data_IF_868007809820
#
_entry.id   IF_868007809820
#
_cell.length_a   1.000
_cell.length_b   1.000
_cell.length_c   1.000
_cell.angle_alpha   90.00
_cell.angle_beta   90.00
_cell.angle_gamma   90.00
#
_symmetry.space_group_name_H-M   'P 1'
#
loop_
_entity.id
_entity.type
_entity.pdbx_description
1 polymer ?
#
# COMPACT_ATOMS: atom_id res chain seq x y z
N UNK A 1 -13.85 -15.84 -14.81
CA UNK A 1 -13.08 -16.74 -14.12
C UNK A 1 -13.34 -15.86 -12.40
N UNK A 2 -14.23 -16.56 -11.59
CA UNK A 2 -15.04 -15.44 -10.02
C UNK A 2 -14.04 -14.37 -10.26
N UNK A 3 -14.33 -13.38 -9.85
CA UNK A 3 -13.73 -12.34 -9.03
C UNK A 3 -13.36 -11.98 -7.62
N UNK A 4 -12.45 -12.74 -7.22
CA UNK A 4 -12.04 -13.11 -5.87
C UNK A 4 -11.43 -11.86 -4.73
N UNK A 5 -11.86 -11.71 -3.99
CA UNK A 5 -11.78 -10.29 -3.41
C UNK A 5 -10.78 -10.62 -2.81
N UNK A 6 -9.63 -9.44 -2.59
CA UNK A 6 -8.35 -10.53 -1.66
C UNK A 6 -8.91 -9.37 -0.28
N UNK A 7 -9.32 -8.32 -0.61
CA UNK A 7 -9.41 -7.08 0.44
C UNK A 7 -10.69 -6.75 0.14
N UNK A 8 -11.54 -7.22 1.53
CA UNK A 8 -13.08 -6.44 1.79
C UNK A 8 -13.28 -5.61 2.57
N UNK A 9 -13.68 -4.52 3.07
CA UNK A 9 -14.32 -3.73 3.90
C UNK A 9 -15.13 -3.32 3.76
N UNK A 10 -16.16 -3.04 4.65
CA UNK A 10 -17.44 -2.75 4.90
C UNK A 10 -17.92 -1.51 6.24
N UNK A 11 -17.66 -0.55 5.99
CA UNK A 11 -18.91 0.54 7.04
C UNK A 11 -16.97 0.65 7.98
N UNK A 12 -16.08 1.03 8.27
CA UNK A 12 -14.97 0.90 7.98
C UNK A 12 -15.00 2.63 9.39
N UNK A 13 -15.15 2.37 10.79
CA UNK A 13 -14.91 3.47 11.02
C UNK A 13 -13.63 3.88 11.79
N UNK A 14 -12.72 4.22 11.83
CA UNK A 14 -11.47 4.82 12.62
C UNK A 14 -11.44 6.05 13.88
N UNK A 15 -11.36 6.27 14.93
CA UNK A 15 -11.04 7.51 15.27
C UNK A 15 -9.77 7.55 16.26
N UNK A 16 -8.96 8.88 16.74
CA UNK A 16 -7.74 8.99 16.98
C UNK A 16 -8.42 10.19 18.53
N UNK A 17 -8.97 9.14 19.77
CA UNK A 17 -9.49 10.01 20.60
C UNK A 17 -11.11 10.50 20.57
N UNK A 18 -10.99 11.60 20.05
CA UNK A 18 -12.71 12.18 19.80
C UNK A 18 -12.56 12.43 18.47
N UNK A 19 -11.49 12.29 17.94
CA UNK A 19 -11.24 12.90 16.26
C UNK A 19 -11.54 11.42 15.23
N UNK A 20 -12.79 11.39 14.58
CA UNK A 20 -13.14 10.46 14.12
C UNK A 20 -12.08 11.07 12.33
N UNK A 21 -11.89 9.86 11.97
CA UNK A 21 -10.66 10.03 10.50
C UNK A 21 -11.26 9.37 9.47
N UNK A 22 -11.77 8.15 9.71
CA UNK A 22 -12.70 6.98 9.19
C UNK A 22 -14.14 7.04 9.36
N UNK A 23 -14.76 7.17 8.72
CA UNK A 23 -16.80 7.20 8.66
C UNK A 23 -17.97 6.22 8.31
N UNK A 24 -17.24 5.38 8.10
CA UNK A 24 -18.48 4.23 7.24
C UNK A 24 -17.41 4.15 5.67
N UNK A 25 -16.13 3.97 5.96
CA UNK A 25 -15.55 3.60 4.39
C UNK A 25 -16.04 2.01 4.12
N UNK A 26 -16.44 1.97 2.88
CA UNK A 26 -16.21 0.79 1.82
C UNK A 26 -15.37 0.37 0.74
N UNK A 27 -14.00 -0.50 1.05
CA UNK A 27 -13.18 -0.79 0.00
C UNK A 27 -13.46 -2.34 -0.81
N UNK A 28 -12.94 -2.78 -1.74
CA UNK A 28 -13.13 -3.76 -2.64
C UNK A 28 -11.58 -4.16 -3.32
N UNK A 29 -11.12 -4.93 -2.86
CA UNK A 29 -10.17 -4.97 -3.78
C UNK A 29 -10.02 -6.52 -4.30
N UNK A 30 -10.30 -6.94 -5.75
CA UNK A 30 -9.69 -8.05 -6.16
C UNK A 30 -8.78 -8.39 -6.88
N UNK A 31 -8.37 -10.14 -6.93
CA UNK A 31 -7.19 -9.74 -7.09
C UNK A 31 -6.82 -9.76 -8.79
N UNK A 32 -6.03 -8.73 -8.69
CA UNK A 32 -5.02 -8.20 -9.94
C UNK A 32 -5.60 -6.57 -10.09
N UNK A 33 -6.74 -6.38 -9.17
CA UNK A 33 -6.74 -5.06 -9.32
C UNK A 33 -5.84 -3.91 -8.70
N UNK A 34 -5.80 -2.47 -9.13
CA UNK A 34 -4.76 -1.67 -8.59
C UNK A 34 -5.96 -0.93 -8.13
N UNK A 35 -5.94 -0.50 -7.36
CA UNK A 35 -6.96 0.54 -6.39
C UNK A 35 -6.29 1.88 -5.56
N UNK A 36 -6.39 3.30 -6.38
CA UNK A 36 -5.88 4.18 -6.09
C UNK A 36 -6.61 5.11 -4.75
N UNK A 37 -6.10 5.27 -3.71
CA UNK A 37 -6.56 6.35 -2.48
C UNK A 37 -6.13 7.32 -3.10
N UNK A 38 -7.25 8.40 -3.38
CA UNK A 38 -6.54 9.65 -3.83
C UNK A 38 -7.32 10.72 -2.65
N UNK A 39 -6.42 12.38 -2.32
CA UNK A 39 -7.71 12.94 -1.45
C UNK A 39 -6.12 13.70 -0.80
N UNK A 40 -6.95 14.94 -0.25
CA UNK A 40 -5.87 16.36 0.48
C UNK A 40 -5.28 15.41 1.53
N UNK A 41 -4.45 16.26 1.81
CA UNK A 41 -3.89 15.36 3.63
C UNK A 41 -4.57 15.42 4.68
N UNK A 42 -4.59 14.39 5.75
CA UNK A 42 -5.61 14.62 6.48
C UNK A 42 -7.49 13.78 6.40
N UNK A 43 -7.39 13.30 4.58
CA UNK A 43 -8.36 12.49 4.56
C UNK A 43 -8.43 11.29 5.27
N UNK A 44 -7.31 10.91 5.63
CA UNK A 44 -7.45 9.22 6.39
C UNK A 44 -7.04 8.53 5.46
N UNK A 45 -6.40 8.38 4.24
CA UNK A 45 -5.59 7.58 3.39
C UNK A 45 -4.54 6.77 3.81
N UNK A 46 -3.76 6.94 4.88
CA UNK A 46 -2.64 6.07 5.16
C UNK A 46 -3.44 5.54 6.27
N UNK A 47 -4.50 5.98 6.70
CA UNK A 47 -4.99 5.19 7.93
C UNK A 47 -5.83 4.25 7.55
N UNK A 48 -6.96 4.46 6.34
CA UNK A 48 -7.33 3.28 5.99
C UNK A 48 -6.16 2.22 5.12
N UNK A 49 -5.37 2.32 4.65
CA UNK A 49 -4.15 1.66 4.31
C UNK A 49 -3.87 0.54 5.33
N UNK A 50 -3.32 1.44 6.44
CA UNK A 50 -2.23 1.01 7.84
C UNK A 50 -4.09 -0.20 8.32
N UNK A 51 -5.33 0.40 8.36
CA UNK A 51 -6.27 -0.52 8.66
C UNK A 51 -6.82 -1.84 8.06
N UNK A 52 -5.96 -1.67 6.40
CA UNK A 52 -6.07 -2.82 5.42
C UNK A 52 -5.27 -4.20 6.04
N UNK A 53 -3.87 -3.87 6.58
CA UNK A 53 -2.50 -4.57 6.99
C UNK A 53 -3.10 -4.75 8.23
N UNK A 54 -3.74 -4.30 9.06
CA UNK A 54 -4.23 -4.41 11.07
C UNK A 54 -3.26 -4.19 11.99
N UNK A 55 -2.39 -3.07 10.97
CA UNK A 55 -1.23 -2.15 11.82
C UNK A 55 -2.46 -0.84 12.64
N UNK A 56 -3.17 -0.35 12.07
CA UNK A 56 -3.97 0.39 12.86
C UNK A 56 -5.81 -0.53 13.41
N UNK A 57 -6.11 -0.15 14.15
CA UNK A 57 -7.43 -1.13 14.94
C UNK A 57 -8.35 0.15 14.62
N UNK A 58 -9.52 -0.71 13.76
CA UNK A 58 -10.82 0.33 13.75
C UNK A 58 -11.71 -0.12 15.04
N UNK A 59 -12.32 1.47 15.14
CA UNK A 59 -13.51 0.54 16.20
C UNK A 59 -14.80 0.16 15.51
N UNK A 60 -15.20 -0.09 14.45
CA UNK A 60 -16.54 -0.65 13.55
C UNK A 60 -15.90 -0.38 12.36
N UNK A 61 -17.13 -1.55 12.01
CA UNK A 61 -16.75 -2.38 10.51
C UNK A 61 -16.65 -3.63 10.33
N UNK A 62 -16.68 -3.57 9.01
CA UNK A 62 -15.98 -5.31 8.82
C UNK A 62 -15.18 -5.27 7.93
N UNK A 63 -14.25 -6.37 7.86
CA UNK A 63 -12.55 -6.49 7.23
C UNK A 63 -12.58 -8.19 6.91
N UNK A 64 -12.41 -8.57 5.38
CA UNK A 64 -12.17 -9.57 5.28
C UNK A 64 -10.84 -9.61 4.16
N UNK A 65 -9.90 -10.60 4.13
CA UNK A 65 -9.64 -11.24 3.55
C UNK A 65 -9.33 -12.54 3.26
N UNK A 66 -9.38 -12.61 1.67
CA UNK A 66 -9.57 -13.51 1.12
C UNK A 66 -10.57 -14.12 0.80
N UNK A 67 -12.18 -13.63 1.63
CA UNK A 67 -13.53 -14.29 2.14
C UNK A 67 -13.16 -14.64 3.30
N UNK A 68 -11.93 -14.25 3.99
CA UNK A 68 -11.88 -14.72 5.39
C UNK A 68 -12.49 -13.37 6.18
N UNK A 69 -13.43 -13.62 7.07
CA UNK A 69 -13.48 -12.59 8.13
C UNK A 69 -12.66 -12.05 8.96
N UNK A 70 -12.41 -11.11 9.61
CA UNK A 70 -11.69 -10.85 10.70
C UNK A 70 -12.15 -10.62 11.64
N UNK A 71 -11.85 -11.94 12.95
CA UNK A 71 -12.40 -11.69 14.06
C UNK A 71 -11.94 -10.48 14.82
N UNK A 72 -12.70 -10.09 15.85
CA UNK A 72 -12.70 -8.61 16.76
C UNK A 72 -12.99 -9.16 18.23
N UNK A 73 -12.55 -8.41 18.75
CA UNK A 73 -12.33 -8.72 20.45
C UNK A 73 -12.85 -7.29 20.91
N UNK A 74 -13.62 -6.83 21.90
CA UNK A 74 -13.41 -5.54 22.82
C UNK A 74 -14.20 -4.43 22.12
N UNK A 75 -14.61 -3.59 22.90
CA UNK A 75 -15.78 -2.63 22.19
C UNK A 75 -14.92 -1.11 21.78
N UNK A 76 -15.30 -0.40 20.91
CA UNK A 76 -15.09 0.97 20.56
C UNK A 76 -13.20 0.98 20.53
N UNK A 77 -12.69 1.62 21.39
CA UNK A 77 -11.19 1.74 21.55
C UNK A 77 -10.14 0.77 22.27
N UNK A 78 -10.77 -0.08 22.58
CA UNK A 78 -10.02 -1.97 22.95
C UNK A 78 -10.06 -2.57 22.23
N UNK A 79 -11.50 -2.57 20.34
CA UNK A 79 -11.10 -3.02 19.79
C UNK A 79 -10.10 -3.86 19.04
N UNK A 80 -9.68 -4.80 18.98
CA UNK A 80 -8.36 -5.71 18.74
C UNK A 80 -8.93 -6.86 17.58
N UNK A 81 -7.85 -7.43 16.89
CA UNK A 81 -8.45 -8.72 16.70
C UNK A 81 -8.21 -9.80 17.51
N UNK A 82 -8.79 -10.73 17.30
CA UNK A 82 -8.84 -11.98 18.76
C UNK A 82 -7.88 -13.01 18.04
N UNK A 83 -7.54 -13.44 17.04
CA UNK A 83 -6.71 -14.51 16.34
C UNK A 83 -5.46 -13.81 15.92
N UNK A 84 -4.15 -13.81 17.09
CA UNK A 84 -2.91 -13.50 16.43
C UNK A 84 -2.13 -14.22 15.68
N UNK A 85 -2.51 -15.21 15.47
CA UNK A 85 -2.56 -16.24 14.12
C UNK A 85 -2.82 -15.84 12.74
N UNK A 86 -4.03 -15.47 12.84
CA UNK A 86 -4.94 -14.36 11.61
C UNK A 86 -4.24 -12.96 11.39
N UNK A 87 -3.46 -12.56 12.52
CA UNK A 87 -3.39 -11.45 12.16
C UNK A 87 -1.99 -11.43 11.42
N UNK A 88 -0.84 -12.46 12.25
CA UNK A 88 0.44 -12.81 11.28
C UNK A 88 -0.04 -13.32 9.81
N UNK A 89 -0.57 -14.15 9.89
CA UNK A 89 -1.06 -14.56 8.57
C UNK A 89 -1.66 -13.43 6.98
N UNK A 90 -2.35 -12.42 7.71
CA UNK A 90 -2.95 -11.51 7.11
C UNK A 90 -1.54 -10.23 6.85
N UNK A 91 -0.45 -9.97 7.28
CA UNK A 91 0.61 -8.88 7.70
C UNK A 91 1.50 -9.94 6.60
N UNK A 92 1.49 -11.54 6.64
CA UNK A 92 2.84 -11.75 5.43
C UNK A 92 2.05 -11.97 4.31
N UNK A 93 0.72 -11.78 3.84
CA UNK A 93 0.13 -11.83 2.64
C UNK A 93 -0.05 -10.09 1.84
N UNK A 94 -0.20 -9.38 2.94
CA UNK A 94 -0.22 -8.10 2.99
C UNK A 94 0.95 -6.90 3.24
N UNK A 95 2.03 -7.18 1.93
CA UNK A 95 3.41 -6.18 2.19
C UNK A 95 2.99 -4.95 1.94
N UNK A 96 3.31 -4.12 3.12
CA UNK A 96 3.48 -2.58 2.60
C UNK A 96 4.71 -1.99 2.52
N UNK A 97 4.91 -0.94 1.87
CA UNK A 97 6.01 -0.16 1.51
C UNK A 97 5.55 1.58 1.88
N UNK A 98 6.02 1.78 3.36
CA UNK A 98 5.93 2.95 3.82
C UNK A 98 6.67 4.14 2.65
N UNK A 99 6.31 5.46 2.91
CA UNK A 99 6.44 6.54 2.39
C UNK A 99 8.30 6.93 3.17
N UNK A 100 8.42 6.20 4.41
CA UNK A 100 10.37 6.61 4.51
C UNK A 100 10.63 5.07 4.78
N UNK A 101 11.09 4.55 3.74
CA UNK A 101 11.68 3.56 3.47
C UNK A 101 11.80 2.55 4.39
N UNK A 102 12.00 2.57 5.98
CA UNK A 102 11.84 1.73 6.82
C UNK A 102 13.18 0.64 6.67
N UNK A 103 14.14 0.88 5.83
CA UNK A 103 15.48 -0.33 5.68
C UNK A 103 16.08 -0.21 7.53
N UNK A 104 16.45 -1.50 7.54
CA UNK A 104 17.57 -1.48 8.69
C UNK A 104 18.60 -1.06 8.79
N UNK A 105 19.42 0.04 9.30
CA UNK A 105 19.93 0.88 9.01
C UNK A 105 21.71 -0.05 9.30
N UNK A 106 21.29 -1.11 10.01
CA UNK A 106 22.72 -1.92 10.15
C UNK A 106 22.52 -3.13 9.38
N UNK A 107 22.03 -3.18 8.69
CA UNK A 107 21.59 -4.44 7.53
C UNK A 107 22.10 -3.87 6.32
N UNK A 108 22.97 -4.79 5.42
CA UNK A 108 23.00 -4.73 4.05
C UNK A 108 21.42 -4.76 3.78
N UNK A 109 21.64 -4.02 2.14
CA UNK A 109 20.43 -4.17 0.94
C UNK A 109 20.04 -5.68 0.92
N UNK A 110 20.58 -6.42 0.78
CA UNK A 110 20.08 -8.15 0.36
C UNK A 110 19.82 -8.36 1.94
N UNK A 111 20.25 -7.98 2.83
CA UNK A 111 19.89 -8.69 4.28
C UNK A 111 18.90 -8.22 4.58
N UNK A 112 18.11 -6.59 3.99
CA UNK A 112 16.93 -6.34 4.63
C UNK A 112 15.71 -6.85 3.70
N UNK A 113 16.74 -7.50 2.54
CA UNK A 113 15.40 -8.22 1.99
C UNK A 113 14.51 -9.36 2.35
N UNK A 114 15.95 -9.84 3.10
CA UNK A 114 15.70 -11.57 3.22
C UNK A 114 15.74 -11.77 4.83
N UNK A 115 15.30 -10.54 5.19
CA UNK A 115 15.45 -10.78 6.95
C UNK A 115 13.98 -11.66 7.45
N UNK A 116 12.67 -11.44 6.55
CA UNK A 116 11.07 -11.29 6.88
C UNK A 116 11.06 -12.72 6.46
N UNK A 117 11.50 -13.01 4.88
CA UNK A 117 11.19 -14.37 4.48
C UNK A 117 11.53 -15.63 5.26
N UNK A 118 12.50 -15.29 5.59
CA UNK A 118 13.69 -16.29 7.00
C UNK A 118 13.33 -16.44 8.15
N UNK A 119 13.34 -15.12 8.67
CA UNK A 119 12.41 -15.31 10.41
C UNK A 119 11.33 -15.67 10.43
N UNK A 120 10.16 -14.94 9.89
CA UNK A 120 8.65 -15.02 9.51
C UNK A 120 8.23 -16.47 9.18
N UNK A 121 8.87 -16.36 7.95
CA UNK A 121 7.77 -17.57 7.31
C UNK A 121 9.40 -18.85 7.14
N UNK A 122 10.45 -18.86 7.75
CA UNK A 122 11.11 -20.00 8.02
C UNK A 122 11.46 -20.91 6.75
N UNK A 123 11.71 -19.46 5.66
CA UNK A 123 12.07 -20.29 4.53
C UNK A 123 13.63 -20.28 4.61
N UNK A 124 14.06 -21.62 3.30
CA UNK A 124 15.56 -21.56 3.70
C UNK A 124 16.49 -20.52 3.21
N UNK A 125 17.39 -20.16 3.94
CA UNK A 125 18.36 -18.56 3.50
C UNK A 125 18.94 -19.08 1.91
N UNK A 126 19.07 -19.99 1.57
CA UNK A 126 19.87 -19.58 0.65
C UNK A 126 18.88 -20.19 -0.87
N UNK A 127 17.70 -20.16 -0.92
CA UNK A 127 16.60 -20.51 -1.40
C UNK A 127 16.47 -18.83 -1.57
N UNK A 128 16.01 -18.00 -0.21
CA UNK A 128 15.33 -16.85 -0.01
C UNK A 128 16.41 -15.49 -0.71
N UNK A 129 17.82 -16.02 -0.51
CA UNK A 129 18.70 -15.22 -1.24
C UNK A 129 18.78 -15.31 -2.78
N UNK A 130 18.52 -16.22 -3.33
CA UNK A 130 18.35 -16.71 -4.79
C UNK A 130 17.24 -15.31 -4.99
N UNK A 131 16.02 -15.37 -4.59
CA UNK A 131 14.66 -15.07 -4.56
C UNK A 131 15.15 -12.93 -4.56
N UNK A 132 15.68 -13.08 -3.19
CA UNK A 132 16.18 -11.62 -2.97
C UNK A 132 17.54 -11.04 -3.76
N UNK A 133 18.14 -11.76 -4.70
CA UNK A 133 18.73 -11.16 -5.67
C UNK A 133 17.87 -10.69 -6.32
N UNK A 134 16.48 -11.53 -6.98
CA UNK A 134 15.96 -11.86 -8.29
C UNK A 134 15.04 -10.37 -8.32
N UNK A 135 15.07 -9.97 -7.38
CA UNK A 135 13.86 -9.14 -6.93
C UNK A 135 14.39 -7.55 -6.70
N UNK A 136 15.80 -7.34 -6.21
CA UNK A 136 17.25 -6.56 -6.53
C UNK A 136 17.39 -6.24 -7.72
N UNK A 137 17.42 -7.11 -8.44
CA UNK A 137 17.38 -6.99 -9.59
C UNK A 137 16.27 -6.50 -10.95
N UNK A 138 15.13 -6.99 -10.33
CA UNK A 138 13.83 -6.24 -10.76
C UNK A 138 13.64 -4.95 -10.70
N UNK A 139 14.13 -4.37 -9.70
CA UNK A 139 14.23 -2.94 -8.91
C UNK A 139 14.85 -2.52 -10.02
N UNK A 140 16.24 -2.91 -10.45
CA UNK A 140 17.21 -1.86 -11.00
C UNK A 140 18.31 -1.45 -9.70
N UNK A 141 18.55 -2.68 -8.92
CA UNK A 141 19.43 -2.18 -7.75
C UNK A 141 20.36 -3.57 -6.99
N UNK A 142 20.29 -4.36 -8.65
CA UNK A 142 21.41 -6.06 -7.82
C UNK A 142 22.30 -5.40 -7.71
N UNK A 143 23.39 -4.41 -8.03
CA UNK A 143 24.34 -3.80 -7.98
C UNK A 143 24.84 -4.04 -6.60
N UNK A 144 23.43 -3.36 -5.76
CA UNK A 144 23.61 -2.49 -4.19
C UNK A 144 23.63 -3.61 -3.26
N UNK A 145 23.64 -4.85 -3.20
CA UNK A 145 23.35 -6.14 -2.45
C UNK A 145 24.03 -5.85 -1.40
N UNK A 146 25.12 -5.35 -1.44
CA UNK A 146 26.23 -5.48 -0.36
C UNK A 146 26.24 -3.89 0.35
N UNK A 147 25.59 -3.14 -0.03
CA UNK A 147 25.52 -1.76 0.04
C UNK A 147 24.60 -1.59 1.41
N UNK A 148 25.03 -0.47 2.74
CA UNK A 148 24.25 -0.27 3.42
C UNK A 148 23.05 1.23 3.04
N UNK A 149 21.84 0.87 3.65
CA UNK A 149 20.91 2.44 3.59
C UNK A 149 21.37 3.61 3.26
N UNK A 150 22.33 3.68 3.91
CA UNK A 150 23.08 5.28 4.33
C UNK A 150 23.75 5.45 2.79
N UNK A 151 24.30 4.68 1.86
CA UNK A 151 25.08 4.74 0.76
C UNK A 151 23.99 4.95 -0.41
N UNK A 152 22.95 4.68 -0.32
CA UNK A 152 21.81 4.52 -1.17
C UNK A 152 20.87 6.03 -1.45
N UNK A 153 21.14 6.21 -2.39
CA UNK A 153 19.73 7.31 -2.62
C UNK A 153 18.32 7.09 -2.62
N UNK A 154 17.68 8.48 -2.00
CA UNK A 154 16.39 7.81 -1.71
C UNK A 154 15.07 6.84 -2.47
N UNK A 155 15.72 7.20 -3.86
CA UNK A 155 14.66 6.39 -4.81
C UNK A 155 15.23 5.16 -5.00
N UNK A 156 16.59 4.61 -4.73
CA UNK A 156 17.33 3.36 -3.97
C UNK A 156 16.80 2.65 -3.39
N UNK A 157 16.75 3.29 -1.74
CA UNK A 157 16.13 3.18 -0.75
C UNK A 157 14.48 2.61 -0.99
N UNK A 158 14.03 3.50 -1.43
CA UNK A 158 12.45 3.01 -1.93
C UNK A 158 12.38 1.65 -2.75
N UNK A 159 13.18 1.60 -3.57
CA UNK A 159 13.20 0.44 -4.26
C UNK A 159 13.22 -0.76 -3.72
N UNK A 160 14.50 -0.73 -3.00
CA UNK A 160 14.83 -1.67 -1.70
C UNK A 160 13.68 -2.32 -1.09
N UNK A 161 12.95 -0.81 -0.19
CA UNK A 161 11.83 -1.29 0.33
C UNK A 161 10.68 -2.18 -0.70
N UNK A 162 10.70 -1.87 -1.47
CA UNK A 162 9.83 -2.35 -2.80
C UNK A 162 10.17 -3.96 -3.14
N UNK A 163 11.55 -4.23 -3.36
CA UNK A 163 12.34 -5.48 -3.22
C UNK A 163 11.82 -6.61 -1.82
N UNK A 164 11.97 -5.91 -0.85
CA UNK A 164 11.65 -6.05 0.48
C UNK A 164 10.09 -7.32 0.65
N UNK A 165 9.05 -5.93 0.27
CA UNK A 165 7.88 -6.17 0.46
C UNK A 165 7.73 -7.43 -0.71
N UNK A 166 8.25 -7.52 -2.04
CA UNK A 166 8.19 -8.20 -2.87
C UNK A 166 8.70 -9.90 -2.60
N UNK A 167 9.63 -9.66 -1.63
CA UNK A 167 10.21 -11.43 -1.54
C UNK A 167 9.69 -11.89 -0.39
N UNK A 168 8.37 -11.50 0.27
CA UNK A 168 7.58 -11.69 0.66
C UNK A 168 6.69 -12.71 0.11
N UNK A 169 6.63 -12.40 -1.19
CA UNK A 169 5.69 -13.37 -1.89
C UNK A 169 3.76 -12.77 -1.72
N UNK A 170 3.85 -11.91 -1.43
CA UNK A 170 2.43 -11.25 -1.05
C UNK A 170 1.23 -11.41 -2.12
N UNK A 171 -0.25 -11.22 -1.58
CA UNK A 171 -1.45 -11.70 -2.02
C UNK A 171 -0.96 -10.08 -2.86
N UNK A 172 -1.04 -9.43 -2.34
CA UNK A 172 -1.57 -7.71 -2.35
C UNK A 172 -0.02 -6.76 -1.55
N UNK A 173 0.16 -5.75 -2.18
CA UNK A 173 1.16 -4.93 -2.23
C UNK A 173 -0.03 -3.66 -1.99
N UNK A 174 0.84 -2.74 -0.18
CA UNK A 174 -0.02 -1.80 0.42
C UNK A 174 1.05 0.06 0.15
N UNK A 175 0.87 0.31 -0.96
CA UNK A 175 1.81 1.13 -0.82
C UNK A 175 1.41 2.68 -0.32
N UNK A 176 1.98 3.31 1.05
CA UNK A 176 1.78 4.97 1.59
C UNK A 176 2.59 5.50 0.98
N UNK A 177 1.55 6.56 -0.11
CA UNK A 177 2.98 7.52 -0.52
C UNK A 177 4.00 7.27 -0.94
N UNK A 178 4.40 6.08 -1.97
CA UNK A 178 5.90 5.88 -2.05
C UNK A 178 6.49 6.29 -2.69
N UNK A 179 6.18 7.44 -3.43
CA UNK A 179 7.41 9.03 -4.24
C UNK A 179 7.11 10.12 -3.28
N UNK A 180 6.40 10.60 -2.46
CA UNK A 180 6.63 11.52 -1.96
C UNK A 180 7.71 11.81 -1.05
N UNK A 181 8.63 11.18 -0.58
CA UNK A 181 10.28 11.43 0.19
C UNK A 181 11.27 11.62 -0.72
N UNK A 182 10.63 11.66 -2.15
CA UNK A 182 11.73 11.85 -3.17
C UNK A 182 11.92 12.97 -4.11
N UNK A 183 13.28 13.43 -4.45
CA UNK A 183 13.03 14.34 -5.61
C UNK A 183 12.44 13.71 -7.27
N UNK A 184 12.12 14.83 -7.98
CA UNK A 184 11.01 14.46 -8.99
C UNK A 184 12.15 13.63 -10.02
N UNK A 185 13.41 13.52 -10.14
CA UNK A 185 13.87 12.39 -10.88
C UNK A 185 14.33 11.07 -10.36
N UNK A 186 14.18 11.08 -9.21
CA UNK A 186 14.36 9.59 -8.66
C UNK A 186 12.77 9.01 -8.17
N UNK A 187 11.66 9.84 -8.39
CA UNK A 187 10.28 9.85 -8.48
C UNK A 187 9.78 8.81 -9.71
N UNK A 188 10.31 9.00 -11.00
CA UNK A 188 10.32 8.45 -12.07
C UNK A 188 10.62 7.29 -12.53
N UNK A 189 11.90 6.65 -11.49
CA UNK A 189 12.66 5.41 -11.39
C UNK A 189 11.57 4.35 -10.49
N UNK A 190 10.66 5.12 -8.95
CA UNK A 190 10.07 4.07 -8.29
C UNK A 190 8.14 4.39 -9.03
N UNK A 191 8.29 5.34 -10.03
CA UNK A 191 7.24 5.04 -10.79
C UNK A 191 6.91 4.13 -11.76
N UNK A 192 7.77 3.96 -12.80
CA UNK A 192 8.32 2.95 -13.54
C UNK A 192 8.23 1.34 -12.44
N UNK A 193 8.62 1.07 -11.87
CA UNK A 193 8.75 0.16 -10.79
C UNK A 193 7.43 -0.40 -10.58
N UNK A 194 6.36 1.11 -9.95
CA UNK A 194 4.93 0.38 -9.42
C UNK A 194 4.12 0.31 -10.83
N UNK A 195 4.15 0.61 -12.34
CA UNK A 195 3.69 0.49 -13.24
C UNK A 195 4.09 -1.34 -13.68
N UNK A 196 5.77 -1.32 -14.07
CA UNK A 196 5.57 -2.93 -14.12
C UNK A 196 4.97 -3.65 -13.10
N UNK A 197 4.47 -3.44 -12.25
CA UNK A 197 4.28 -4.71 -11.18
C UNK A 197 2.33 -4.63 -11.65
N UNK A 198 1.97 -3.35 -11.84
CA UNK A 198 0.87 -3.21 -12.12
C UNK A 198 0.61 -4.00 -13.44
N UNK A 199 1.31 -4.07 -14.43
CA UNK A 199 1.28 -4.74 -15.82
C UNK A 199 1.53 -6.46 -15.31
N UNK A 200 2.08 -6.59 -14.72
CA UNK A 200 2.60 -7.60 -14.15
C UNK A 200 0.97 -8.52 -13.49
N UNK A 201 0.21 -7.92 -13.41
CA UNK A 201 -1.42 -8.11 -12.60
C UNK A 201 -1.43 -8.43 -11.02
N UNK A 202 -0.52 -7.43 -10.39
CA UNK A 202 -0.02 -7.72 -9.31
C UNK A 202 -1.34 -6.79 -8.35
N UNK A 203 -2.40 -7.24 -7.32
CA UNK A 203 -3.03 -6.58 -6.60
C UNK A 203 -2.18 -5.31 -5.89
N UNK A 204 -2.85 -4.41 -5.84
CA UNK A 204 -2.49 -3.49 -5.14
C UNK A 204 -3.41 -2.20 -4.40
N UNK A 205 -2.99 -1.68 -3.13
CA UNK A 205 -3.60 -0.73 -3.20
C UNK A 205 -2.74 0.46 -2.64
N UNK A 206 -2.85 1.37 -3.72
CA UNK A 206 -1.95 2.96 -3.83
C UNK A 206 -2.64 3.97 -3.24
N UNK A 207 -2.20 5.08 -2.18
CA UNK A 207 -2.23 5.79 -1.39
C UNK A 207 -1.28 6.93 -2.18
N UNK A 208 -1.41 7.91 -2.84
CA UNK A 208 -1.19 8.82 -3.98
C UNK A 208 -1.60 10.23 -4.04
N UNK A 209 -1.06 11.20 -4.14
CA UNK A 209 -0.78 12.61 -4.33
C UNK A 209 -0.48 13.02 -5.85
N UNK A 210 0.04 11.71 -6.27
CA UNK A 210 0.19 11.60 -7.69
C UNK A 210 -0.80 11.17 -8.77
N UNK A 211 -1.60 12.17 -9.46
CA UNK A 211 -2.67 12.00 -10.62
C UNK A 211 -2.26 10.96 -11.61
N UNK A 212 -0.94 11.86 -11.81
CA UNK A 212 -0.65 10.70 -13.34
C UNK A 212 -0.81 9.22 -13.24
N UNK A 213 0.44 8.80 -12.16
CA UNK A 213 0.52 7.45 -11.51
C UNK A 213 -0.96 6.71 -11.26
N UNK A 214 -2.02 7.28 -10.74
CA UNK A 214 -3.09 7.28 -10.06
C UNK A 214 -4.11 6.82 -11.68
N UNK A 215 -3.84 7.76 -12.43
CA UNK A 215 -4.56 7.47 -13.65
C UNK A 215 -3.83 6.57 -14.87
N UNK A 216 -3.15 5.72 -14.94
CA UNK A 216 -1.88 5.02 -15.72
C UNK A 216 -2.18 3.83 -15.14
N UNK A 217 -1.88 3.35 -14.34
CA UNK A 217 -2.38 2.10 -12.67
C UNK A 217 -3.36 1.64 -12.84
N UNK A 218 -4.07 2.25 -12.27
CA UNK A 218 -5.42 1.89 -11.51
C UNK A 218 -6.96 1.36 -12.19
N UNK A 219 -7.33 0.86 -12.14
CA UNK A 219 -8.39 0.05 -12.66
C UNK A 219 -9.21 0.77 -11.84
N UNK A 220 -9.63 0.75 -10.35
CA UNK A 220 -10.19 1.99 -9.82
C UNK A 220 -9.91 3.19 -8.70
N UNK A 221 -10.29 4.06 -8.47
CA UNK A 221 -9.79 5.35 -7.91
C UNK A 221 -10.79 5.55 -7.16
N UNK A 222 -10.34 5.71 -5.53
CA UNK A 222 -11.46 6.38 -4.60
C UNK A 222 -10.79 7.60 -3.96
N UNK A 223 -11.70 8.60 -4.48
CA UNK A 223 -11.27 9.97 -3.72
C UNK A 223 -11.84 10.27 -2.06
N UNK A 224 -10.81 10.06 -1.55
CA UNK A 224 -11.41 10.71 -0.30
C UNK A 224 -11.32 11.58 0.77
N UNK A 225 -12.62 12.06 1.30
CA UNK A 225 -12.86 13.52 1.61
C UNK A 225 -13.39 13.41 3.11
N UNK A 226 -12.49 14.44 4.21
CA UNK A 226 -12.80 14.29 5.65
C UNK A 226 -13.23 12.99 6.03
N UNK A 227 -12.77 11.53 5.64
CA UNK A 227 -12.82 10.39 6.14
C UNK A 227 -14.76 9.55 5.60
N UNK A 228 -14.49 10.35 4.54
CA UNK A 228 -15.95 9.59 3.84
C UNK A 228 -15.65 9.28 2.43
N UNK A 229 -16.06 8.24 1.41
CA UNK A 229 -15.71 8.49 0.10
C UNK A 229 -16.44 9.58 -0.35
N UNK A 230 -16.16 10.24 -1.13
CA UNK A 230 -16.43 11.37 -2.07
C UNK A 230 -17.33 10.95 -3.11
N UNK A 231 -15.97 10.39 -4.13
CA UNK A 231 -16.31 9.69 -5.21
C UNK A 231 -15.76 8.53 -5.42
N UNK A 232 -16.10 7.79 -6.65
CA UNK A 232 -15.31 6.40 -6.98
C UNK A 232 -15.46 5.78 -7.72
N UNK A 233 -14.50 5.84 -8.81
CA UNK A 233 -14.95 4.87 -10.17
C UNK A 233 -13.71 4.58 -10.88
N UNK A 234 -13.86 4.04 -12.28
CA UNK A 234 -12.51 3.73 -13.38
C UNK A 234 -12.07 5.31 -13.47
N UNK A 235 -10.60 5.15 -13.31
CA UNK A 235 -9.46 6.37 -13.76
C UNK A 235 -10.49 7.60 -14.60
N UNK A 236 -10.69 6.73 -15.98
CA UNK A 236 -11.49 7.69 -16.70
C UNK A 236 -12.97 8.76 -16.37
N UNK A 237 -13.23 7.72 -15.59
CA UNK A 237 -14.41 8.90 -15.06
C UNK A 237 -14.00 9.80 -14.03
N UNK A 238 -13.20 9.34 -13.18
CA UNK A 238 -12.94 9.94 -11.67
C UNK A 238 -12.12 11.59 -12.12
N UNK A 239 -11.06 11.42 -13.45
CA UNK A 239 -10.15 12.57 -13.95
C UNK A 239 -10.71 12.66 -14.91
N UNK A 240 -11.65 12.03 -16.25
CA UNK A 240 -12.39 12.83 -17.13
C UNK A 240 -13.26 13.95 -17.23
N UNK A 241 -14.14 13.47 -16.17
CA UNK A 241 -15.57 13.64 -15.95
C UNK A 241 -16.24 13.60 -14.52
N UNK A 242 -15.49 14.21 -13.35
CA UNK A 242 -15.71 14.14 -12.01
C UNK A 242 -17.20 14.16 -12.05
N UNK A 243 -18.33 14.28 -10.64
CA UNK A 243 -19.09 14.76 -10.52
C UNK A 243 -19.37 15.77 -9.17
N UNK A 244 -18.47 15.69 -8.36
CA UNK A 244 -18.22 16.07 -7.50
C UNK A 244 -17.34 17.34 -7.63
N UNK A 245 -18.09 18.49 -7.34
CA UNK A 245 -17.40 19.88 -7.26
C UNK A 245 -15.82 19.90 -6.26
N UNK A 246 -16.01 19.30 -5.15
CA UNK A 246 -14.44 19.25 -4.88
C UNK A 246 -13.77 18.29 -4.96
N UNK A 247 -13.78 16.87 -6.09
CA UNK A 247 -12.69 16.36 -7.24
C UNK A 247 -12.19 17.09 -7.90
N UNK A 248 -13.12 18.08 -8.76
CA UNK A 248 -12.95 19.01 -10.09
C UNK A 248 -12.05 19.71 -9.21
N UNK A 249 -12.45 20.47 -7.61
CA UNK A 249 -11.52 21.31 -7.95
C UNK A 249 -10.32 20.91 -6.82
N UNK A 250 -9.70 19.64 -6.60
CA UNK A 250 -8.90 18.66 -6.00
C UNK A 250 -7.79 18.30 -7.24
N UNK A 251 -8.56 17.96 -8.39
CA UNK A 251 -7.84 17.56 -9.63
C UNK A 251 -7.16 19.37 -10.47
N UNK A 252 -8.34 20.31 -10.49
CA UNK A 252 -7.52 21.25 -10.85
C UNK A 252 -6.03 21.72 -9.86
N UNK A 253 -6.07 21.69 -8.49
CA UNK A 253 -5.46 22.11 -7.83
C UNK A 253 -3.66 21.22 -7.82
N UNK A 254 -4.19 19.90 -8.39
CA UNK A 254 -2.93 19.08 -8.28
C UNK A 254 -2.30 19.75 -9.72
N UNK A 255 -2.95 19.68 -11.02
CA UNK A 255 -2.45 20.25 -12.35
C UNK A 255 -2.21 21.67 -12.49
N UNK A 256 -1.93 22.58 -11.00
CA UNK A 256 -1.74 23.90 -11.17
C UNK A 256 -0.07 23.94 -10.63
N UNK A 257 0.33 22.86 -9.90
CA UNK A 257 1.52 22.80 -9.25
C UNK A 257 2.17 22.16 -10.17
N UNK A 258 1.86 21.15 -11.41
CA UNK A 258 2.87 20.29 -11.99
C UNK A 258 3.69 21.78 -12.94
#
# INVERSE_FOLDING_TARGET
MSNQSVIEIRDLHKAYGDLEVLKGVDITANRGDVVSLIGSSGSGKSTLLRCCNLLENSQRGEMRFKGEQISWIGKKHDRRPSDPKQVLRIRTNLSMVFQQFNLWAHMTILQNVMEAPVTVLKRNPSEVESAARAYLDKVDIGDKCDSYPAQLSGGQQQRAAIARALCMEPEALLFDEPTSALDPELEQEVVKVIKDLASEGRTMLIVTHDMQLAADVSDYVVFLHQGLIEEQGPPKTIFGAPTSERLRGFISAAHAIQ
#
